data_IF_663373907692
#
_entry.id   IF_663373907692
#
_cell.length_a   1.000
_cell.length_b   1.000
_cell.length_c   1.000
_cell.angle_alpha   90.00
_cell.angle_beta   90.00
_cell.angle_gamma   90.00
#
_symmetry.space_group_name_H-M   'P 1'
#
loop_
_entity.id
_entity.type
_entity.pdbx_description
1 polymer ?
#
# COMPACT_ATOMS: atom_id res chain seq x y z
N UNK A 1 -29.88 3.62 3.99
CA UNK A 1 -29.09 4.83 3.06
C UNK A 1 -27.65 4.20 3.69
N UNK A 2 -26.55 4.26 3.27
CA UNK A 2 -25.18 4.50 3.47
C UNK A 2 -24.60 5.69 3.36
N UNK A 3 -23.52 6.57 3.95
CA UNK A 3 -22.49 6.83 3.80
C UNK A 3 -21.94 6.83 2.23
N UNK A 4 -22.15 7.72 1.56
CA UNK A 4 -21.76 8.16 -0.22
C UNK A 4 -20.11 8.32 0.11
N UNK A 5 -19.36 7.55 -0.11
CA UNK A 5 -17.13 7.18 -0.14
C UNK A 5 -17.42 7.68 -0.65
N UNK A 6 -16.74 8.92 -1.18
CA UNK A 6 -15.65 9.41 -2.28
C UNK A 6 -14.52 8.41 -2.80
N UNK A 7 -13.60 8.29 -1.42
CA UNK A 7 -12.21 7.64 -1.68
C UNK A 7 -11.86 7.74 0.00
N UNK A 8 -10.90 6.83 0.13
CA UNK A 8 -10.02 7.08 1.13
C UNK A 8 -9.24 8.53 1.06
N UNK A 9 -9.20 9.34 2.19
CA UNK A 9 -8.76 10.34 1.83
C UNK A 9 -7.12 10.57 2.01
N UNK A 10 -6.98 10.04 3.11
CA UNK A 10 -5.77 10.14 4.30
C UNK A 10 -5.55 9.00 5.05
N UNK A 11 -4.11 8.49 5.23
CA UNK A 11 -3.72 7.45 5.96
C UNK A 11 -3.01 7.95 7.62
N UNK A 12 -3.19 8.43 8.96
CA UNK A 12 -2.31 8.55 9.88
C UNK A 12 -1.59 7.59 10.28
N UNK A 13 -0.01 7.21 10.10
CA UNK A 13 0.87 6.27 11.40
C UNK A 13 0.88 6.98 12.22
N UNK A 14 1.47 6.42 13.61
CA UNK A 14 2.09 6.85 14.56
C UNK A 14 3.05 5.86 14.26
N UNK A 15 4.29 6.34 14.61
CA UNK A 15 5.75 6.44 14.23
C UNK A 15 6.45 6.56 15.48
N UNK A 16 7.86 5.77 15.76
CA UNK A 16 8.46 5.46 16.97
C UNK A 16 9.47 6.64 16.99
N UNK A 17 9.94 7.13 15.57
CA UNK A 17 11.23 8.02 15.04
C UNK A 17 10.07 8.96 13.95
N UNK A 18 9.76 10.49 14.26
CA UNK A 18 9.49 11.04 13.42
C UNK A 18 10.18 11.63 12.44
N UNK A 19 11.81 11.70 13.04
CA UNK A 19 12.75 11.96 11.52
C UNK A 19 13.22 10.98 10.69
N UNK A 20 13.05 9.78 11.17
CA UNK A 20 13.31 8.64 10.56
C UNK A 20 12.61 8.10 9.32
N UNK A 21 10.99 8.46 10.02
CA UNK A 21 10.28 7.85 8.83
C UNK A 21 9.82 9.03 8.23
N UNK A 22 10.04 10.38 8.52
CA UNK A 22 10.00 11.55 7.50
C UNK A 22 11.08 11.14 6.05
N UNK A 23 12.59 10.75 6.61
CA UNK A 23 13.42 10.94 5.38
C UNK A 23 12.72 9.61 4.89
N UNK A 24 12.96 8.38 5.32
CA UNK A 24 11.92 6.89 4.74
C UNK A 24 11.07 7.93 3.27
N UNK A 25 9.81 8.19 4.16
CA UNK A 25 8.74 8.78 2.96
C UNK A 25 9.41 9.61 1.95
N UNK A 26 10.07 10.35 2.24
CA UNK A 26 10.58 11.49 1.56
C UNK A 26 11.21 11.26 0.28
N UNK A 27 12.34 10.16 0.78
CA UNK A 27 13.66 9.85 -0.17
C UNK A 27 13.71 8.81 -0.94
N UNK A 28 12.52 7.45 -0.13
CA UNK A 28 12.08 6.50 -0.66
C UNK A 28 11.19 6.68 -1.88
N UNK A 29 10.43 7.32 -0.83
CA UNK A 29 8.53 7.27 -1.17
C UNK A 29 8.69 8.34 -2.27
N UNK A 30 9.17 9.15 -2.06
CA UNK A 30 8.96 10.55 -3.07
C UNK A 30 8.29 11.63 -2.37
N UNK A 31 7.37 11.65 -1.35
CA UNK A 31 6.58 12.24 -0.53
C UNK A 31 7.28 13.67 -0.04
N UNK A 32 6.05 14.73 -0.34
CA UNK A 32 6.46 15.77 -0.15
C UNK A 32 5.60 16.61 1.13
N UNK A 33 6.59 17.30 2.22
CA UNK A 33 5.82 17.76 3.01
C UNK A 33 5.04 18.93 3.02
N UNK A 34 3.87 18.95 3.32
CA UNK A 34 2.92 20.41 3.20
C UNK A 34 2.90 20.91 4.42
N UNK A 35 2.93 20.22 5.82
CA UNK A 35 3.15 20.71 6.76
C UNK A 35 3.60 20.59 7.83
N UNK A 36 3.82 20.89 8.63
CA UNK A 36 4.98 19.98 9.99
C UNK A 36 4.45 20.85 11.35
N UNK A 37 3.72 19.98 12.45
CA UNK A 37 3.12 20.87 13.66
C UNK A 37 4.22 20.06 14.91
N UNK A 38 4.86 20.90 15.66
CA UNK A 38 5.09 20.47 16.86
C UNK A 38 4.28 21.01 18.09
N UNK A 39 4.59 20.63 18.60
CA UNK A 39 3.00 20.59 20.71
C UNK A 39 4.42 21.29 21.33
N UNK A 40 3.92 21.71 22.21
CA UNK A 40 4.64 22.10 23.71
C UNK A 40 5.09 21.15 24.21
N UNK A 41 4.70 19.50 24.19
CA UNK A 41 4.92 18.86 24.73
C UNK A 41 6.09 17.68 23.77
N UNK A 42 6.84 17.99 22.67
CA UNK A 42 7.75 17.78 21.86
C UNK A 42 7.14 16.91 21.08
N UNK A 43 5.64 16.22 21.31
CA UNK A 43 4.88 15.63 20.02
C UNK A 43 4.88 16.39 18.45
N UNK A 44 4.73 15.83 17.83
CA UNK A 44 5.11 16.10 16.73
C UNK A 44 4.15 15.12 15.57
N UNK A 45 3.40 16.20 14.75
CA UNK A 45 2.73 15.95 13.61
C UNK A 45 2.88 16.06 12.30
N UNK A 46 3.40 15.70 11.10
CA UNK A 46 4.30 15.79 9.79
C UNK A 46 3.00 15.50 8.55
N UNK A 47 2.68 16.15 8.20
CA UNK A 47 2.09 16.19 6.70
C UNK A 47 2.10 16.09 5.25
N UNK A 48 2.11 14.51 4.95
CA UNK A 48 3.14 14.38 3.37
C UNK A 48 1.72 14.29 2.18
N UNK A 49 2.37 14.61 1.11
CA UNK A 49 1.14 14.10 -0.13
C UNK A 49 2.37 13.84 -1.14
N UNK A 50 1.46 13.31 -2.11
CA UNK A 50 2.61 12.39 -3.34
C UNK A 50 1.30 13.00 -4.51
N UNK A 51 0.59 13.36 -4.13
CA UNK A 51 -0.59 14.46 -5.17
C UNK A 51 -1.04 15.64 -4.85
N UNK A 52 -1.76 16.64 -5.78
CA UNK A 52 -1.75 17.80 -5.06
C UNK A 52 -2.84 17.81 -4.47
N UNK A 53 -3.18 17.27 -3.44
CA UNK A 53 -3.73 17.16 -1.94
C UNK A 53 -2.96 17.70 -0.94
N UNK A 54 -4.03 18.42 -0.09
CA UNK A 54 -3.00 18.56 1.21
C UNK A 54 -2.05 17.81 1.60
N UNK A 55 -2.31 16.41 1.89
CA UNK A 55 -1.98 15.00 2.66
C UNK A 55 -2.69 13.76 2.29
N UNK A 56 -1.79 13.10 1.99
CA UNK A 56 -2.39 12.05 1.74
C UNK A 56 -1.70 11.22 2.99
N UNK A 57 -0.70 11.24 3.72
CA UNK A 57 -0.50 10.30 5.07
C UNK A 57 -0.23 11.29 5.89
N UNK A 58 -0.13 10.78 6.96
CA UNK A 58 0.14 11.71 8.10
C UNK A 58 1.04 10.87 9.26
N UNK A 59 2.38 11.69 9.45
CA UNK A 59 3.04 10.85 10.35
C UNK A 59 2.81 11.61 11.99
N UNK A 60 2.57 10.76 12.86
CA UNK A 60 2.30 11.50 14.20
C UNK A 60 2.86 10.61 15.44
N UNK A 61 3.96 11.79 16.31
CA UNK A 61 5.00 10.90 17.00
C UNK A 61 4.00 9.89 17.92
N UNK A 62 4.82 8.49 18.25
CA UNK A 62 4.03 7.94 19.53
C UNK A 62 3.57 8.57 20.67
N UNK A 63 2.85 8.01 21.16
CA UNK A 63 2.88 8.84 23.05
C UNK A 63 3.75 8.23 23.85
N UNK A 64 4.28 8.83 24.52
CA UNK A 64 5.27 7.99 25.37
C UNK A 64 4.98 7.03 26.48
N UNK A 65 6.01 6.19 26.33
CA UNK A 65 5.66 4.44 26.67
C UNK A 65 5.02 3.64 26.01
N UNK A 66 4.57 4.11 24.52
CA UNK A 66 4.22 3.73 23.24
C UNK A 66 4.96 3.12 22.25
N UNK A 67 5.24 1.76 22.50
CA UNK A 67 5.86 0.81 21.57
C UNK A 67 5.29 0.79 20.38
N UNK A 68 5.09 1.77 18.37
CA UNK A 68 4.56 1.05 17.97
C UNK A 68 5.33 0.02 17.25
N UNK A 69 6.92 -0.42 17.42
CA UNK A 69 7.48 -1.37 16.64
C UNK A 69 6.74 -2.85 17.42
N UNK A 70 6.45 -2.85 18.98
CA UNK A 70 6.49 -3.89 19.39
C UNK A 70 5.32 -5.22 18.68
N UNK A 71 4.10 -4.67 18.30
CA UNK A 71 3.38 -5.37 17.67
C UNK A 71 4.24 -6.01 16.74
N UNK A 72 3.71 -7.98 16.25
CA UNK A 72 4.00 -8.57 15.15
C UNK A 72 3.20 -7.91 14.28
N UNK A 73 3.85 -8.97 13.26
CA UNK A 73 2.80 -8.97 12.00
C UNK A 73 1.22 -9.16 11.51
N UNK A 74 0.90 -10.06 12.63
CA UNK A 74 -0.19 -10.63 12.90
C UNK A 74 -1.03 -9.85 13.90
N UNK A 75 -0.55 -8.74 15.04
CA UNK A 75 -0.93 -8.52 15.77
C UNK A 75 -0.97 -6.86 15.39
N UNK A 76 -0.66 -6.32 13.92
CA UNK A 76 -1.28 -4.77 13.51
C UNK A 76 -2.58 -5.19 12.85
N UNK A 77 -3.29 -3.76 13.43
CA UNK A 77 -4.53 -3.46 13.00
C UNK A 77 -4.75 -3.28 11.68
N UNK A 78 -3.98 -2.46 11.08
CA UNK A 78 -3.55 -2.56 9.51
C UNK A 78 -2.44 -3.32 9.49
N UNK A 79 -3.06 -4.59 8.49
CA UNK A 79 -1.76 -5.47 7.53
C UNK A 79 -0.93 -5.11 6.33
N UNK A 80 -1.55 -3.50 5.49
CA UNK A 80 -0.92 -3.05 4.27
C UNK A 80 -1.39 -1.75 4.16
N UNK A 81 -0.50 -0.62 3.55
CA UNK A 81 -0.59 0.04 2.66
C UNK A 81 -0.26 -0.03 1.37
N UNK A 82 -0.75 0.08 0.49
CA UNK A 82 -0.81 -0.16 -1.18
C UNK A 82 -0.85 1.53 -1.58
N UNK A 83 -0.07 1.32 -2.55
CA UNK A 83 0.44 2.71 -3.49
C UNK A 83 0.21 2.07 -5.07
N UNK A 84 -0.58 2.88 -5.84
CA UNK A 84 -0.69 2.87 -6.65
C UNK A 84 0.56 3.44 -7.57
N UNK A 85 1.63 2.95 -8.58
CA UNK A 85 1.71 3.42 -9.69
C UNK A 85 1.73 3.45 -11.39
N UNK A 86 1.76 3.85 -12.06
CA UNK A 86 1.35 4.54 -13.57
C UNK A 86 0.95 3.30 -14.07
N UNK A 87 2.02 2.31 -14.33
CA UNK A 87 1.96 1.30 -15.17
C UNK A 87 3.34 0.66 -14.68
N UNK A 88 3.41 -0.54 -15.61
CA UNK A 88 4.11 -1.22 -15.53
C UNK A 88 6.04 -1.05 -15.97
N UNK A 89 6.09 0.25 -16.37
CA UNK A 89 7.21 1.29 -16.14
C UNK A 89 8.22 1.72 -15.46
N UNK A 90 6.67 2.24 -14.80
CA UNK A 90 6.70 3.04 -13.12
C UNK A 90 7.33 2.09 -11.73
N UNK A 91 6.70 0.53 -12.35
CA UNK A 91 6.63 -0.04 -11.04
C UNK A 91 8.05 -0.59 -11.21
N UNK A 92 8.69 -1.17 -12.45
CA UNK A 92 9.99 -1.26 -12.57
C UNK A 92 10.76 -0.17 -12.11
N UNK A 93 10.85 1.23 -12.77
CA UNK A 93 11.33 2.12 -11.90
C UNK A 93 11.33 2.07 -10.26
N UNK A 94 9.96 2.06 -9.93
CA UNK A 94 10.30 2.04 -8.46
C UNK A 94 10.79 0.70 -7.76
N UNK A 95 10.69 -0.29 -8.49
CA UNK A 95 11.71 -1.44 -7.93
C UNK A 95 12.82 -1.59 -7.79
N UNK A 96 13.75 -0.75 -8.63
CA UNK A 96 14.90 -0.55 -8.84
C UNK A 96 15.49 0.70 -7.69
N UNK A 97 14.78 1.58 -7.68
CA UNK A 97 14.66 2.45 -6.85
C UNK A 97 14.69 2.16 -5.87
N UNK A 98 13.91 1.27 -5.19
CA UNK A 98 14.09 0.38 -3.40
C UNK A 98 15.15 -0.06 -3.34
N UNK A 99 15.57 -0.80 -4.58
CA UNK A 99 16.85 -1.35 -4.48
C UNK A 99 18.41 -0.91 -4.53
N UNK A 100 18.04 0.37 -5.16
CA UNK A 100 19.35 1.74 -5.38
C UNK A 100 19.42 2.31 -3.59
N UNK A 101 18.31 2.06 -2.92
CA UNK A 101 18.08 2.76 -1.60
C UNK A 101 18.28 1.81 -0.54
N UNK A 102 18.69 0.49 -0.86
CA UNK A 102 18.70 -0.43 0.06
C UNK A 102 17.70 -1.20 0.86
N UNK A 103 16.69 -0.53 0.23
CA UNK A 103 15.23 -1.44 0.99
C UNK A 103 15.58 -2.63 0.44
N UNK A 104 14.64 -4.04 1.50
CA UNK A 104 14.80 -5.25 0.98
C UNK A 104 13.13 -5.56 0.78
N UNK A 105 12.87 -6.16 0.16
CA UNK A 105 11.45 -6.65 -0.26
C UNK A 105 11.30 -7.85 0.34
N UNK A 106 10.20 -8.04 0.84
CA UNK A 106 9.38 -8.77 1.99
C UNK A 106 8.67 -9.75 1.20
N UNK A 107 8.35 -9.26 -0.05
CA UNK A 107 8.27 -10.48 -1.46
C UNK A 107 7.65 -9.84 -2.28
N UNK A 108 7.51 -10.31 -3.65
CA UNK A 108 7.38 -10.36 -4.45
C UNK A 108 9.20 -10.09 -5.40
N UNK A 109 9.02 -9.06 -6.68
CA UNK A 109 8.07 -9.08 -7.57
C UNK A 109 6.86 -9.95 -8.00
N UNK A 110 5.74 -10.11 -8.11
CA UNK A 110 4.55 -10.80 -8.18
C UNK A 110 2.64 -10.36 -9.13
N UNK A 111 2.51 -11.20 -9.55
CA UNK A 111 1.71 -10.99 -10.20
C UNK A 111 0.39 -11.39 -9.59
N UNK A 112 -0.49 -10.90 -9.11
CA UNK A 112 -2.25 -11.63 -8.74
C UNK A 112 -2.70 -12.26 -9.32
N UNK A 113 -2.73 -13.09 -10.23
CA UNK A 113 -3.26 -13.68 -11.29
C UNK A 113 -4.73 -13.72 -11.28
N UNK A 114 -5.42 -13.24 -12.46
CA UNK A 114 -7.10 -14.04 -12.49
C UNK A 114 -6.99 -15.19 -12.02
N UNK A 115 -6.46 -16.23 -12.15
CA UNK A 115 -6.49 -17.40 -12.46
C UNK A 115 -5.95 -18.00 -11.19
N UNK A 116 -4.77 -17.25 -10.69
CA UNK A 116 -3.90 -17.70 -9.57
C UNK A 116 -4.90 -18.63 -7.99
N UNK A 117 -3.87 -19.57 -7.85
CA UNK A 117 -3.96 -20.65 -7.02
C UNK A 117 -5.48 -21.15 -6.73
N UNK A 118 -5.71 -21.84 -7.99
CA UNK A 118 -7.44 -21.59 -8.44
C UNK A 118 -8.78 -21.07 -7.74
N UNK A 119 -8.03 -19.94 -7.50
CA UNK A 119 -9.32 -18.96 -7.03
C UNK A 119 -8.75 -18.24 -8.14
N UNK A 120 -10.48 -17.15 -8.59
CA UNK A 120 -10.84 -16.55 -9.76
C UNK A 120 -10.78 -15.07 -9.06
N UNK A 121 -9.94 -15.03 -7.68
CA UNK A 121 -10.36 -13.64 -7.43
C UNK A 121 -9.09 -12.70 -7.60
N UNK A 122 -7.85 -12.82 -8.33
CA UNK A 122 -6.88 -12.15 -8.21
C UNK A 122 -7.23 -10.91 -9.40
N UNK A 123 -6.58 -9.42 -8.84
CA UNK A 123 -6.79 -8.21 -9.16
C UNK A 123 -6.08 -8.22 -10.75
N UNK A 124 -5.33 -9.02 -11.08
CA UNK A 124 -4.31 -9.08 -11.76
C UNK A 124 -3.52 -8.20 -11.47
N UNK A 125 -3.15 -7.39 -10.76
CA UNK A 125 -2.13 -6.22 -10.74
C UNK A 125 -0.75 -6.70 -10.26
N UNK A 126 0.12 -6.62 -10.41
CA UNK A 126 1.79 -6.52 -9.87
C UNK A 126 2.09 -6.13 -8.87
N UNK A 127 2.92 -6.66 -8.09
CA UNK A 127 2.91 -6.20 -6.78
C UNK A 127 4.27 -6.83 -6.07
N UNK A 128 4.67 -5.92 -5.34
CA UNK A 128 6.29 -6.32 -4.98
C UNK A 128 5.49 -5.46 -3.03
N UNK A 129 6.08 -6.19 -1.76
CA UNK A 129 6.41 -5.48 -0.63
C UNK A 129 7.16 -5.49 0.03
N UNK A 130 7.68 -4.66 0.79
CA UNK A 130 8.60 -3.75 1.88
C UNK A 130 8.12 -3.02 3.05
N UNK A 131 8.91 -3.45 3.90
CA UNK A 131 8.64 -2.30 5.61
C UNK A 131 9.15 -1.24 5.32
N UNK A 132 8.17 -0.32 6.16
CA UNK A 132 8.90 1.06 6.53
C UNK A 132 10.17 1.27 7.46
N UNK A 133 10.35 2.00 8.30
CA UNK A 133 11.07 2.13 9.56
C UNK A 133 10.26 0.94 10.85
N UNK A 134 9.30 1.31 10.83
CA UNK A 134 8.53 0.92 12.09
C UNK A 134 7.67 -0.56 12.07
N UNK A 135 8.44 -0.96 10.48
CA UNK A 135 7.95 -2.18 10.11
C UNK A 135 6.49 -2.03 9.73
N UNK A 136 5.82 -1.41 8.93
CA UNK A 136 4.62 -1.28 8.55
C UNK A 136 4.61 -2.05 7.19
N UNK A 137 3.65 -2.59 6.93
CA UNK A 137 4.42 -3.34 5.43
C UNK A 137 3.04 -2.87 4.32
N UNK A 138 4.16 -2.23 3.56
CA UNK A 138 3.99 -1.21 1.61
C UNK A 138 3.54 -1.88 0.95
N UNK A 139 2.67 -1.82 0.26
CA UNK A 139 3.20 -2.39 -1.07
C UNK A 139 2.89 -1.78 -1.95
N UNK A 140 3.44 -1.57 -3.49
CA UNK A 140 3.60 -1.13 -4.11
C UNK A 140 3.05 -1.97 -5.60
N UNK A 141 1.93 -1.37 -6.03
CA UNK A 141 1.36 -1.87 -7.28
C UNK A 141 0.91 -1.58 -8.67
N UNK A 142 0.76 -2.29 -9.74
CA UNK A 142 0.49 -1.32 -11.31
C UNK A 142 -0.90 -2.60 -11.25
N UNK A 143 -1.39 -1.84 -12.68
CA UNK A 143 -2.66 -2.90 -13.44
C UNK A 143 -3.29 -3.32 -12.65
N UNK A 144 -3.95 -2.87 -11.70
CA UNK A 144 -4.78 -3.47 -11.41
C UNK A 144 -6.59 -2.86 -12.05
N UNK A 145 -7.03 -4.51 -12.29
CA UNK A 145 -8.20 -4.68 -12.45
C UNK A 145 -9.59 -3.23 -11.82
N UNK A 146 -10.22 -3.22 -12.92
CA UNK A 146 -11.25 -2.14 -12.51
C UNK A 146 -12.56 -3.17 -13.12
N UNK A 147 -13.10 -3.11 -11.58
CA UNK A 147 -14.52 -3.74 -11.76
C UNK A 147 -15.90 -2.09 -11.40
N UNK A 148 -16.42 -2.20 -13.01
CA UNK A 148 -17.43 -1.41 -12.60
C UNK A 148 -18.61 -1.30 -11.78
N UNK A 149 -19.20 -0.34 -11.20
CA UNK A 149 -19.92 -0.51 -10.48
C UNK A 149 -21.48 -0.89 -11.32
N UNK A 150 -22.26 -2.06 -10.51
CA UNK A 150 -22.92 -2.95 -11.07
C UNK A 150 -22.56 -4.18 -11.86
N UNK A 151 -20.95 -4.31 -12.27
CA UNK A 151 -21.01 -5.24 -12.28
C UNK A 151 -20.46 -6.25 -11.29
N UNK A 152 -20.92 -7.84 -11.51
CA UNK A 152 -19.79 -8.60 -10.40
C UNK A 152 -18.41 -9.41 -10.45
N UNK A 153 -17.63 -9.75 -9.71
CA UNK A 153 -16.10 -10.00 -9.89
C UNK A 153 -16.02 -11.31 -9.08
N UNK A 154 -15.52 -12.23 -9.52
CA UNK A 154 -14.91 -12.75 -10.76
C UNK A 154 -16.44 -12.40 -11.91
N UNK A 155 -16.37 -12.27 -13.47
CA UNK A 155 -16.99 -12.39 -14.20
C UNK A 155 -17.44 -13.72 -14.50
N UNK A 156 -19.16 -14.14 -14.59
CA UNK A 156 -19.66 -15.86 -14.81
C UNK A 156 -18.74 -16.35 -15.92
N UNK A 157 -18.37 -15.64 -16.88
CA UNK A 157 -18.02 -16.10 -18.22
C UNK A 157 -15.91 -16.22 -17.80
N UNK A 158 -15.45 -15.83 -17.14
CA UNK A 158 -13.87 -15.90 -15.98
C UNK A 158 -14.37 -17.64 -15.64
N UNK A 159 -15.35 -17.84 -14.97
CA UNK A 159 -15.67 -18.81 -14.09
C UNK A 159 -15.93 -20.20 -14.65
N UNK A 160 -16.90 -19.96 -15.95
CA UNK A 160 -17.12 -20.89 -16.90
C UNK A 160 -16.10 -21.27 -17.10
N UNK A 161 -15.06 -20.48 -18.41
CA UNK A 161 -13.46 -20.61 -19.05
C UNK A 161 -13.01 -21.55 -17.44
N UNK A 162 -12.93 -21.55 -16.56
CA UNK A 162 -11.95 -22.11 -15.58
C UNK A 162 -12.40 -23.31 -15.17
N UNK A 163 -14.18 -23.17 -15.13
CA UNK A 163 -14.09 -24.57 -14.72
C UNK A 163 -14.41 -25.44 -15.85
N UNK A 164 -14.46 -25.29 -17.34
CA UNK A 164 -14.23 -25.97 -18.76
C UNK A 164 -12.49 -26.14 -18.25
N UNK A 165 -11.50 -25.14 -18.12
CA UNK A 165 -10.06 -25.74 -17.76
C UNK A 165 -9.79 -26.65 -16.39
N UNK A 166 -10.29 -26.97 -15.92
CA UNK A 166 -10.31 -27.95 -14.97
C UNK A 166 -11.18 -29.15 -15.40
N UNK A 167 -11.81 -29.16 -15.85
CA UNK A 167 -13.04 -30.01 -16.27
C UNK A 167 -11.60 -31.16 -17.72
N UNK A 168 -10.60 -30.29 -18.15
CA UNK A 168 -10.12 -30.73 -19.71
C UNK A 168 -10.87 -30.25 -20.61
N UNK A 169 -11.72 -29.71 -20.57
CA UNK A 169 -12.50 -29.01 -21.20
C UNK A 169 -11.83 -27.95 -22.55
N UNK A 170 -11.15 -28.39 -23.77
CA UNK A 170 -10.12 -27.78 -24.42
C UNK A 170 -11.37 -26.70 -25.81
#
# INVERSE_FOLDING_TARGET
MGIQIKRIGHVGLLVSDVECSLRFYTEVLGCKVTNRNKRPDGSETVFLRFDDWHHDLVLSSAPPGVDVTAAGPRERLIQQIAFEVEDRDAFLKALAHLHAKGVKLINGPLIHGIEGDGNLGGSGSRSFYFHDPDGNRLETFADMMRVPNGEEFPRQEYAEAMQAYVNGER
#
